data_IF_228617784357
#
_entry.id   IF_228617784357
#
_cell.length_a   1.000
_cell.length_b   1.000
_cell.length_c   1.000
_cell.angle_alpha   90.00
_cell.angle_beta   90.00
_cell.angle_gamma   90.00
#
_symmetry.space_group_name_H-M   'P 1'
#
loop_
_entity.id
_entity.type
_entity.pdbx_description
1 polymer ?
#
# COMPACT_ATOMS: atom_id res chain seq x y z
N UNK A 1 9.27 43.91 -1.78
CA UNK A 1 8.17 43.27 -1.58
C UNK A 1 8.87 41.59 -1.76
N UNK A 2 9.11 41.26 -1.19
CA UNK A 2 9.39 39.85 -1.05
C UNK A 2 8.57 39.12 -1.23
N UNK A 3 8.30 38.78 -2.17
CA UNK A 3 6.87 37.49 -2.43
C UNK A 3 7.18 36.27 -2.02
N UNK A 4 6.33 35.86 -0.53
CA UNK A 4 6.30 34.74 0.23
C UNK A 4 5.73 33.82 -0.96
N UNK A 5 6.84 32.68 -1.46
CA UNK A 5 6.67 31.80 -2.21
C UNK A 5 6.01 30.71 -1.05
N UNK A 6 4.81 31.23 -1.18
CA UNK A 6 3.55 30.00 -0.07
C UNK A 6 4.22 28.24 -0.64
N UNK A 7 4.45 27.92 0.64
CA UNK A 7 4.71 26.34 0.84
C UNK A 7 3.83 26.04 0.29
N UNK A 8 3.66 25.23 -0.91
CA UNK A 8 2.33 24.07 -1.33
C UNK A 8 2.71 23.12 0.28
N UNK A 9 1.23 22.62 0.27
CA UNK A 9 1.26 21.63 1.12
C UNK A 9 1.89 20.27 0.82
N UNK A 10 2.36 19.50 1.80
CA UNK A 10 2.95 18.36 1.42
C UNK A 10 2.39 17.00 0.50
N UNK A 11 3.05 16.80 -0.24
CA UNK A 11 2.38 15.04 -1.35
C UNK A 11 3.44 14.25 -0.75
N UNK A 12 2.43 13.44 -0.08
CA UNK A 12 3.04 11.54 0.92
C UNK A 12 2.27 11.00 -0.42
N UNK A 13 3.17 9.84 -0.72
CA UNK A 13 3.21 8.56 -1.24
C UNK A 13 3.07 7.31 -0.45
N UNK A 14 2.30 6.70 0.11
CA UNK A 14 1.74 6.00 0.49
C UNK A 14 2.00 4.42 -0.22
N UNK A 15 3.03 3.46 0.16
CA UNK A 15 3.02 2.05 -0.31
C UNK A 15 2.77 1.61 0.66
N UNK A 16 3.24 -0.38 -0.03
CA UNK A 16 2.80 -1.66 1.48
C UNK A 16 3.23 -2.89 0.46
N UNK A 17 3.01 -3.98 1.41
CA UNK A 17 2.82 -4.77 1.14
C UNK A 17 1.07 -5.58 0.80
N UNK A 18 1.02 -5.73 -0.55
CA UNK A 18 -0.83 -5.99 -1.07
C UNK A 18 -1.08 -6.43 0.19
N UNK A 19 -2.15 -6.44 1.29
CA UNK A 19 -2.83 -6.60 2.05
C UNK A 19 -2.46 -6.38 3.32
N UNK A 20 -1.56 -5.39 3.29
CA UNK A 20 -0.78 -4.58 4.65
C UNK A 20 -1.69 -3.60 5.56
N UNK A 21 -3.12 -3.41 4.57
CA UNK A 21 -3.88 -2.57 5.36
C UNK A 21 -3.18 -0.78 4.56
N UNK A 22 -3.18 -0.99 3.88
CA UNK A 22 -2.64 0.46 3.25
C UNK A 22 -4.32 1.09 2.60
N UNK A 23 -4.98 0.28 2.50
CA UNK A 23 -6.29 0.75 1.99
C UNK A 23 -7.03 1.64 3.22
N UNK A 24 -6.81 0.77 4.45
CA UNK A 24 -7.29 1.58 5.97
C UNK A 24 -6.73 2.60 6.40
N UNK A 25 -5.44 2.38 5.78
CA UNK A 25 -4.65 3.81 6.07
C UNK A 25 -5.24 5.13 5.64
N UNK A 26 -5.55 4.62 3.92
CA UNK A 26 -6.13 5.87 3.32
C UNK A 26 -7.62 6.49 3.73
N UNK A 27 -7.95 5.25 4.06
CA UNK A 27 -9.84 5.15 4.79
C UNK A 27 -9.46 6.03 6.23
N UNK A 28 -8.70 5.91 7.11
CA UNK A 28 -8.14 6.88 8.17
C UNK A 28 -7.78 8.17 7.96
N UNK A 29 -7.56 8.23 6.96
CA UNK A 29 -6.12 9.39 6.46
C UNK A 29 -7.64 10.61 6.43
N UNK A 30 -8.54 9.98 5.54
CA UNK A 30 -9.99 10.98 4.57
C UNK A 30 -10.63 11.35 5.47
N UNK A 31 -10.31 10.70 7.24
CA UNK A 31 -11.57 11.11 8.31
C UNK A 31 -10.75 12.95 9.00
N UNK A 32 -9.77 12.80 8.73
CA UNK A 32 -8.65 13.78 8.88
C UNK A 32 -8.97 15.24 8.49
N UNK A 33 -9.63 16.37 8.59
CA UNK A 33 -9.42 17.87 8.40
C UNK A 33 -8.28 17.83 7.62
N UNK A 34 -8.39 18.48 6.17
CA UNK A 34 -7.41 19.00 5.35
C UNK A 34 -6.04 18.02 4.91
N UNK A 35 -6.84 16.76 4.79
CA UNK A 35 -6.21 15.36 4.16
C UNK A 35 -6.85 14.26 3.31
N UNK A 36 -6.30 14.07 2.21
CA UNK A 36 -6.93 13.90 0.69
C UNK A 36 -5.76 12.30 0.77
N UNK A 37 -6.20 11.45 0.84
CA UNK A 37 -5.81 10.27 0.56
C UNK A 37 -6.35 9.37 -0.43
N UNK A 38 -5.68 9.36 -1.88
CA UNK A 38 -5.94 8.68 -2.76
C UNK A 38 -5.94 7.32 -2.47
N UNK A 39 -6.46 6.66 -3.18
CA UNK A 39 -6.56 4.78 -3.30
C UNK A 39 -6.48 4.25 -4.69
N UNK A 40 -5.05 4.15 -4.92
CA UNK A 40 -4.38 3.58 -6.33
C UNK A 40 -5.15 4.48 -7.39
N UNK A 41 -5.39 5.79 -7.41
CA UNK A 41 -5.82 6.94 -8.34
C UNK A 41 -5.13 6.81 -9.86
N UNK A 42 -3.94 6.29 -9.98
CA UNK A 42 -3.05 6.43 -11.14
C UNK A 42 -3.19 5.12 -12.31
N UNK A 43 -3.17 5.39 -13.42
CA UNK A 43 -2.42 3.98 -13.95
C UNK A 43 -1.59 4.25 -14.38
N UNK A 44 -1.17 3.23 -12.94
CA UNK A 44 0.52 2.34 -13.21
C UNK A 44 1.39 1.94 -13.60
N UNK A 45 -0.05 1.11 -14.84
CA UNK A 45 0.68 0.38 -16.21
C UNK A 45 1.43 0.45 -17.21
N UNK A 46 0.92 1.79 -17.27
CA UNK A 46 2.24 3.07 -18.33
C UNK A 46 3.40 3.20 -17.50
N UNK A 47 3.86 3.18 -16.20
CA UNK A 47 4.44 3.38 -15.60
C UNK A 47 6.20 3.15 -16.77
N UNK A 48 6.03 1.83 -16.79
CA UNK A 48 6.93 0.77 -17.49
C UNK A 48 7.29 1.72 -18.78
N UNK A 49 6.51 2.02 -19.71
CA UNK A 49 6.56 3.05 -20.70
C UNK A 49 7.27 3.88 -20.62
N UNK A 50 6.66 4.94 -19.42
CA UNK A 50 6.96 6.34 -19.35
C UNK A 50 8.72 5.94 -19.00
N UNK A 51 8.87 5.74 -18.25
CA UNK A 51 9.83 5.04 -17.84
C UNK A 51 11.31 4.77 -18.74
N UNK A 52 11.30 4.03 -19.40
CA UNK A 52 11.21 3.56 -21.29
C UNK A 52 11.63 4.75 -21.74
N UNK A 53 10.54 5.67 -21.90
CA UNK A 53 11.18 6.74 -22.88
C UNK A 53 11.83 7.93 -21.73
N UNK A 54 11.98 7.98 -21.01
CA UNK A 54 12.06 9.40 -20.54
C UNK A 54 12.51 9.18 -19.13
N UNK A 55 13.21 8.26 -19.10
CA UNK A 55 14.05 7.90 -17.27
C UNK A 55 13.49 7.83 -16.50
N UNK A 56 13.90 7.91 -15.09
CA UNK A 56 13.39 7.89 -13.84
C UNK A 56 12.87 9.42 -13.73
N UNK A 57 13.17 10.51 -13.99
CA UNK A 57 12.58 11.51 -14.56
C UNK A 57 11.48 11.97 -14.80
N UNK A 58 11.29 11.49 -15.85
CA UNK A 58 9.38 11.32 -16.46
C UNK A 58 8.84 10.72 -15.85
N UNK A 59 9.08 9.70 -14.68
CA UNK A 59 8.34 9.13 -13.26
C UNK A 59 7.71 9.94 -12.45
N UNK A 60 9.07 11.07 -12.42
CA UNK A 60 9.00 11.64 -10.90
C UNK A 60 7.59 12.82 -11.66
N UNK A 61 8.08 13.56 -12.67
CA UNK A 61 7.23 14.32 -13.29
C UNK A 61 5.66 13.61 -13.48
N UNK A 62 5.85 12.63 -13.89
CA UNK A 62 4.17 12.26 -14.16
C UNK A 62 3.62 12.01 -12.79
N UNK A 63 4.07 11.58 -11.39
CA UNK A 63 3.39 11.93 -10.72
C UNK A 63 3.63 13.12 -9.76
N UNK A 64 4.49 13.89 -9.72
CA UNK A 64 4.10 15.67 -9.70
C UNK A 64 2.94 15.87 -10.70
N UNK A 65 3.16 15.87 -11.76
CA UNK A 65 1.56 16.57 -12.69
C UNK A 65 0.64 15.97 -12.06
N UNK A 66 0.80 14.44 -11.91
CA UNK A 66 -0.87 13.70 -11.49
C UNK A 66 -1.33 14.42 -9.79
N UNK A 67 -0.24 14.32 -8.85
CA UNK A 67 -0.79 15.42 -8.05
C UNK A 67 -0.98 16.67 -8.20
N UNK A 68 -0.43 17.53 -9.05
CA UNK A 68 -0.66 18.63 -8.96
C UNK A 68 -2.33 18.96 -9.60
N UNK A 69 -2.48 18.40 -10.90
CA UNK A 69 -3.76 18.35 -11.34
C UNK A 69 -5.08 17.68 -10.59
N UNK A 70 -4.53 16.54 -9.30
CA UNK A 70 -5.58 16.35 -8.57
C UNK A 70 -5.87 17.83 -7.36
N UNK A 71 -4.95 18.43 -7.06
CA UNK A 71 -5.05 19.71 -6.04
C UNK A 71 -5.48 20.42 -6.61
N UNK A 72 -5.43 21.14 -8.10
CA UNK A 72 -6.68 21.96 -8.86
C UNK A 72 -7.98 21.51 -8.80
N UNK A 73 -8.08 19.40 -9.13
CA UNK A 73 -9.95 19.78 -9.08
C UNK A 73 -9.88 19.58 -7.53
N UNK A 74 -9.30 19.32 -6.70
CA UNK A 74 -9.42 19.36 -5.08
C UNK A 74 -10.20 21.05 -4.85
N UNK A 75 -9.36 22.09 -5.15
CA UNK A 75 -9.84 23.41 -4.87
C UNK A 75 -10.96 24.21 -5.78
N UNK A 76 -10.93 23.27 -7.11
CA UNK A 76 -11.85 24.11 -7.65
C UNK A 76 -13.90 23.49 -7.68
N UNK A 77 -13.20 21.96 -8.10
CA UNK A 77 -14.34 21.14 -7.70
C UNK A 77 -14.74 20.86 -6.21
N UNK A 78 -13.74 20.24 -5.33
CA UNK A 78 -14.11 20.17 -4.84
C UNK A 78 -13.66 18.49 -4.84
N UNK A 79 -13.48 17.31 -6.06
CA UNK A 79 -13.32 16.42 -6.31
C UNK A 79 -11.82 15.84 -6.70
N UNK A 80 -11.40 14.36 -6.51
CA UNK A 80 -10.29 13.94 -7.02
C UNK A 80 -11.14 12.57 -7.48
N UNK A 81 -9.91 12.14 -8.49
CA UNK A 81 -9.64 10.78 -9.03
C UNK A 81 -9.50 9.78 -8.02
N UNK A 82 -9.85 8.59 -7.64
CA UNK A 82 -10.02 7.44 -6.74
C UNK A 82 -10.16 6.26 -7.36
N UNK A 83 -9.59 5.06 -6.74
CA UNK A 83 -11.03 3.75 -7.22
C UNK A 83 -11.51 4.08 -5.46
N UNK A 84 -13.03 3.20 -6.37
CA UNK A 84 -14.29 3.46 -5.23
C UNK A 84 -14.65 2.32 -5.87
N UNK A 85 -15.37 1.97 -4.29
CA UNK A 85 -16.53 0.45 -4.32
C UNK A 85 -17.51 1.46 -3.88
N UNK A 86 -18.43 1.06 -5.25
CA UNK A 86 -19.64 2.52 -5.09
C UNK A 86 -19.51 3.97 -5.27
N UNK A 87 -20.06 4.35 -4.33
CA UNK A 87 -19.90 5.84 -4.77
C UNK A 87 -18.63 6.08 -3.68
N UNK A 88 -17.79 5.54 -2.93
CA UNK A 88 -16.56 6.08 -1.78
C UNK A 88 -15.79 4.85 -1.65
N UNK A 89 -14.72 5.50 -1.06
CA UNK A 89 -13.17 4.93 -1.32
C UNK A 89 -13.69 3.48 0.04
N UNK A 90 -13.10 2.57 -0.46
CA UNK A 90 -13.33 1.69 0.36
C UNK A 90 -12.25 1.90 2.14
N UNK A 91 -12.38 0.96 2.83
CA UNK A 91 -11.37 0.26 3.72
C UNK A 91 -10.74 -1.05 3.43
N UNK A 92 -11.48 -1.34 2.43
CA UNK A 92 -11.05 -2.53 2.07
C UNK A 92 -11.35 -3.10 0.56
N UNK A 93 -10.48 -3.41 -0.14
CA UNK A 93 -11.02 -3.61 -1.52
C UNK A 93 -11.19 -4.89 -2.45
N UNK A 94 -11.77 -5.39 -1.43
CA UNK A 94 -12.42 -7.29 -1.74
C UNK A 94 -13.32 -7.22 -0.92
N UNK A 95 -14.11 -8.42 -2.13
CA UNK A 95 -15.96 -8.47 -1.43
C UNK A 95 -15.30 -8.87 -0.22
N UNK A 96 -16.65 -8.97 0.53
CA UNK A 96 -16.70 -9.70 1.74
C UNK A 96 -17.01 -11.17 2.18
N UNK A 97 -17.88 -11.85 0.81
CA UNK A 97 -18.29 -13.06 1.12
C UNK A 97 -17.23 -13.70 -0.16
N UNK A 98 -16.81 -14.72 -0.17
CA UNK A 98 -16.18 -15.65 -1.08
C UNK A 98 -16.91 -15.88 -2.42
N UNK A 99 -16.78 -16.22 -2.98
CA UNK A 99 -17.10 -16.45 -4.80
C UNK A 99 -17.57 -17.93 -4.96
N UNK A 100 -17.92 -18.35 -6.11
CA UNK A 100 -18.45 -19.96 -5.76
C UNK A 100 -16.80 -20.81 -6.00
N UNK A 101 -16.11 -20.31 -6.50
CA UNK A 101 -14.32 -20.60 -6.27
C UNK A 101 -13.47 -20.98 -4.88
N UNK A 102 -14.63 -20.29 -3.75
CA UNK A 102 -14.07 -19.94 -2.69
C UNK A 102 -13.43 -18.54 -2.42
N UNK A 103 -13.17 -18.05 -3.51
CA UNK A 103 -12.17 -16.73 -3.76
C UNK A 103 -12.87 -15.52 -3.57
N UNK A 104 -12.16 -14.47 -3.60
CA UNK A 104 -13.01 -13.02 -3.57
C UNK A 104 -12.24 -11.95 -4.06
N UNK A 105 -13.13 -11.45 -4.94
CA UNK A 105 -13.12 -10.48 -5.94
C UNK A 105 -12.39 -9.25 -5.75
N UNK A 106 -11.73 -8.70 -6.88
CA UNK A 106 -11.38 -7.16 -6.58
C UNK A 106 -12.72 -6.44 -6.45
N UNK A 107 -12.68 -5.45 -5.57
CA UNK A 107 -14.00 -4.48 -6.00
C UNK A 107 -13.31 -2.87 -6.01
N UNK A 108 -13.73 -2.42 -7.07
CA UNK A 108 -13.80 -1.36 -6.98
C UNK A 108 -13.18 -0.80 -8.70
N UNK A 109 -13.63 0.42 -9.18
CA UNK A 109 -13.34 1.05 -10.24
C UNK A 109 -12.99 2.67 -9.88
N UNK A 110 -11.87 3.14 -11.18
CA UNK A 110 -11.60 4.55 -11.27
C UNK A 110 -13.03 5.36 -11.03
N UNK A 111 -12.65 6.66 -10.28
CA UNK A 111 -14.25 7.36 -10.26
C UNK A 111 -13.75 8.50 -9.80
N UNK A 112 -14.66 9.81 -9.64
CA UNK A 112 -14.38 11.06 -8.81
C UNK A 112 -15.12 10.85 -7.76
N UNK A 113 -14.42 11.59 -6.52
CA UNK A 113 -15.00 11.63 -5.04
C UNK A 113 -14.82 12.73 -4.76
N UNK A 114 -15.75 12.93 -3.89
CA UNK A 114 -15.89 14.61 -3.31
C UNK A 114 -15.42 14.54 -2.00
N UNK A 115 -14.78 15.53 -1.16
CA UNK A 115 -14.25 15.76 0.06
C UNK A 115 -14.56 17.01 0.52
N UNK A 116 -15.75 16.79 1.14
CA UNK A 116 -16.54 17.85 1.93
C UNK A 116 -15.75 18.21 2.84
N UNK A 117 -14.90 17.69 3.37
CA UNK A 117 -14.01 18.09 4.61
C UNK A 117 -12.66 19.03 4.59
N UNK A 118 -12.41 19.16 3.28
CA UNK A 118 -11.43 19.75 2.85
C UNK A 118 -11.85 21.14 3.05
N UNK A 119 -11.28 22.26 3.77
CA UNK A 119 -11.33 23.49 4.48
C UNK A 119 -10.29 24.51 4.10
N UNK A 120 -9.28 24.30 4.14
CA UNK A 120 -8.00 24.37 3.20
C UNK A 120 -7.29 24.74 2.04
N UNK A 121 -6.52 25.64 1.28
CA UNK A 121 -6.18 25.32 0.45
C UNK A 121 -4.74 24.68 0.43
N UNK A 122 -4.06 25.09 2.03
CA UNK A 122 -3.07 23.82 2.60
C UNK A 122 -3.68 22.36 2.92
N UNK A 123 -3.74 22.03 2.34
CA UNK A 123 -3.68 20.38 2.43
C UNK A 123 -2.98 19.32 2.35
N UNK A 124 -2.92 18.04 3.05
CA UNK A 124 -1.72 17.09 2.81
C UNK A 124 -2.47 16.40 1.90
N UNK A 125 -2.30 15.77 0.60
CA UNK A 125 -2.67 15.07 -0.25
C UNK A 125 -1.51 13.89 -0.72
N UNK A 126 -2.53 12.68 0.21
CA UNK A 126 -1.62 11.27 0.12
C UNK A 126 -1.63 10.51 -1.38
N UNK A 127 -1.32 10.18 -2.04
CA UNK A 127 -1.43 8.93 -3.37
C UNK A 127 -0.83 7.84 -2.62
N UNK A 128 -1.81 7.00 -2.76
CA UNK A 128 -1.35 5.03 -2.46
C UNK A 128 -1.16 4.46 -3.67
N UNK A 129 -0.40 3.59 -3.85
CA UNK A 129 0.11 2.51 -4.99
C UNK A 129 0.68 1.56 -3.94
N UNK A 130 0.52 0.01 -4.26
CA UNK A 130 0.99 -0.69 -3.51
C UNK A 130 1.99 -1.20 -4.48
N UNK A 131 2.67 -2.35 -5.23
CA UNK A 131 3.33 -2.71 -6.04
C UNK A 131 3.98 -1.84 -6.75
N UNK A 132 3.59 -0.96 -8.15
CA UNK A 132 4.35 0.13 -8.28
C UNK A 132 4.83 1.07 -7.74
N UNK A 133 4.82 1.91 -6.39
CA UNK A 133 5.66 2.68 -5.80
C UNK A 133 6.30 2.05 -5.11
N UNK A 134 6.52 0.90 -4.46
CA UNK A 134 7.87 -0.07 -3.93
C UNK A 134 8.55 -0.73 -4.88
N UNK A 135 8.07 -0.89 -5.92
CA UNK A 135 9.45 -0.87 -7.52
C UNK A 135 9.84 0.73 -7.72
N UNK A 136 9.29 1.42 -7.74
CA UNK A 136 9.95 2.99 -7.53
C UNK A 136 10.07 3.63 -6.62
N UNK A 137 10.43 3.15 -5.12
CA UNK A 137 11.29 3.34 -4.37
C UNK A 137 12.46 4.32 -3.89
N UNK A 138 13.49 3.66 -4.89
CA UNK A 138 14.54 3.78 -5.51
C UNK A 138 15.13 5.23 -6.07
N UNK A 139 13.68 5.95 -6.86
CA UNK A 139 13.70 6.54 -7.67
C UNK A 139 13.04 8.05 -6.71
N UNK A 140 11.43 7.24 -5.89
CA UNK A 140 10.05 8.37 -5.86
C UNK A 140 10.84 8.75 -4.57
N UNK A 141 11.78 8.16 -3.48
CA UNK A 141 11.69 8.39 -2.10
C UNK A 141 12.94 9.88 -1.85
N UNK A 142 13.88 9.60 -3.29
CA UNK A 142 14.39 11.06 -3.46
C UNK A 142 13.47 12.58 -3.41
N UNK A 143 12.11 12.54 -4.16
CA UNK A 143 11.49 13.26 -4.25
C UNK A 143 9.97 13.61 -3.89
N UNK A 144 10.00 12.69 -2.78
CA UNK A 144 8.79 13.16 -2.06
C UNK A 144 8.46 12.34 -0.71
N UNK A 145 7.63 12.47 0.23
CA UNK A 145 7.97 12.21 1.41
C UNK A 145 6.98 10.79 1.44
N UNK A 146 7.88 9.70 1.80
CA UNK A 146 7.13 8.19 1.22
C UNK A 146 7.01 7.30 2.65
N UNK A 147 6.29 6.41 2.78
CA UNK A 147 5.68 5.60 4.13
C UNK A 147 5.49 3.99 3.09
N UNK A 148 5.64 2.96 4.08
CA UNK A 148 5.54 1.36 3.62
C UNK A 148 4.60 1.35 4.49
N UNK A 149 3.49 0.14 4.21
CA UNK A 149 2.95 -0.18 5.63
C UNK A 149 3.42 -1.96 5.14
N UNK A 150 3.67 -2.27 6.33
CA UNK A 150 3.90 -4.14 6.42
C UNK A 150 3.04 -4.87 7.15
N UNK A 151 2.94 -5.81 7.30
CA UNK A 151 1.75 -6.77 8.38
C UNK A 151 2.47 -7.88 8.61
N UNK A 152 2.24 -8.35 9.63
CA UNK A 152 2.29 -10.48 10.18
C UNK A 152 2.41 -10.65 8.31
N UNK A 153 3.62 -11.61 8.28
CA UNK A 153 3.87 -11.89 7.07
C UNK A 153 3.48 -13.37 6.89
N UNK A 154 2.73 -14.15 7.80
CA UNK A 154 1.98 -15.26 8.06
C UNK A 154 0.40 -14.50 7.26
N UNK A 155 -0.21 -13.68 8.02
CA UNK A 155 -1.37 -13.17 7.61
C UNK A 155 -1.23 -12.65 6.21
N UNK A 156 -0.72 -11.84 5.51
CA UNK A 156 -0.22 -11.54 3.95
C UNK A 156 -0.70 -12.78 3.43
N UNK A 157 0.43 -14.02 3.70
CA UNK A 157 0.43 -15.10 2.61
C UNK A 157 -1.16 -15.36 2.76
N UNK A 158 -1.65 -15.60 4.07
CA UNK A 158 -3.10 -16.30 4.08
C UNK A 158 -3.84 -15.68 3.01
N UNK A 159 -3.95 -14.12 3.68
CA UNK A 159 -4.80 -13.25 2.73
C UNK A 159 -4.56 -12.87 1.32
N UNK A 160 -3.20 -13.41 0.71
CA UNK A 160 -3.11 -12.89 -0.44
C UNK A 160 -4.12 -14.52 -1.61
N UNK A 161 -3.71 -15.80 -0.23
CA UNK A 161 -4.49 -17.13 -1.04
C UNK A 161 -6.21 -16.86 -0.98
N UNK A 162 -6.82 -16.39 -0.11
CA UNK A 162 -8.05 -15.75 -0.12
C UNK A 162 -8.82 -14.78 -1.01
N UNK A 163 -7.96 -14.47 -2.25
CA UNK A 163 -8.18 -13.23 -2.90
C UNK A 163 -7.71 -14.09 -4.43
N UNK A 164 -8.46 -13.18 -5.80
CA UNK A 164 -8.08 -13.58 -6.87
C UNK A 164 -7.16 -12.21 -7.54
N UNK A 165 -6.40 -12.09 -6.95
CA UNK A 165 -5.19 -11.04 -7.16
C UNK A 165 -3.83 -11.60 -7.64
N UNK A 166 -3.18 -11.00 -8.27
CA UNK A 166 -1.70 -11.94 -9.05
C UNK A 166 -0.67 -12.18 -8.02
N UNK A 167 -1.27 -11.45 -6.59
CA UNK A 167 0.11 -12.29 -5.54
C UNK A 167 -0.42 -13.71 -4.94
N UNK A 168 -1.54 -13.82 -5.13
CA UNK A 168 -1.97 -15.26 -4.87
C UNK A 168 -1.40 -16.48 -5.65
N UNK A 169 -0.85 -15.98 -7.02
CA UNK A 169 0.11 -16.65 -7.64
C UNK A 169 1.51 -16.13 -7.33
N UNK A 170 1.69 -15.22 -6.22
CA UNK A 170 3.14 -14.84 -6.06
C UNK A 170 3.68 -13.80 -7.55
N UNK A 171 2.94 -13.23 -7.88
CA UNK A 171 3.31 -12.28 -8.94
C UNK A 171 2.38 -11.06 -8.04
N UNK A 172 3.65 -9.85 -9.14
CA UNK A 172 3.16 -8.37 -8.65
C UNK A 172 2.95 -7.86 -10.22
N UNK A 173 2.56 -7.46 -11.36
CA UNK A 173 2.78 -7.26 -12.43
C UNK A 173 3.67 -5.83 -13.11
N UNK A 174 2.63 -4.99 -11.99
CA UNK A 174 3.27 -3.40 -11.98
C UNK A 174 4.57 -3.18 -11.22
N UNK A 175 4.89 -4.28 -10.39
CA UNK A 175 6.64 -4.05 -9.73
C UNK A 175 7.24 -4.57 -11.05
N UNK A 176 7.00 -6.23 -11.32
CA UNK A 176 7.98 -6.88 -12.52
C UNK A 176 8.32 -5.86 -13.68
N UNK A 177 7.14 -5.17 -14.14
CA UNK A 177 7.27 -4.44 -15.53
C UNK A 177 8.21 -3.60 -14.94
N UNK A 178 8.57 -3.12 -13.72
CA UNK A 178 9.42 -1.99 -13.33
C UNK A 178 10.58 -2.41 -12.79
N UNK A 179 10.75 -3.77 -12.43
CA UNK A 179 12.00 -4.13 -11.89
C UNK A 179 11.89 -5.65 -12.32
N UNK A 180 12.79 -5.75 -12.93
CA UNK A 180 13.26 -6.95 -14.09
C UNK A 180 13.82 -7.83 -13.21
N UNK A 181 15.02 -7.47 -11.99
CA UNK A 181 15.22 -8.60 -11.37
C UNK A 181 14.29 -9.12 -10.38
N UNK A 182 13.26 -8.51 -9.87
CA UNK A 182 11.98 -8.70 -9.46
C UNK A 182 11.85 -10.24 -10.19
N UNK A 183 11.29 -9.56 -11.40
CA UNK A 183 10.64 -11.08 -12.89
C UNK A 183 11.48 -12.05 -12.61
N UNK A 184 13.05 -11.79 -12.43
CA UNK A 184 13.94 -12.92 -12.62
C UNK A 184 13.68 -13.85 -11.28
N UNK A 185 13.92 -12.89 -10.27
CA UNK A 185 13.68 -13.84 -8.98
C UNK A 185 12.20 -14.24 -8.62
N UNK A 186 10.95 -13.96 -8.99
CA UNK A 186 9.84 -14.83 -9.22
C UNK A 186 9.66 -15.78 -10.04
N UNK A 187 10.42 -15.74 -11.26
CA UNK A 187 10.24 -16.84 -12.05
C UNK A 187 11.28 -17.95 -11.58
N UNK A 188 12.42 -17.76 -10.93
CA UNK A 188 13.10 -19.14 -10.67
C UNK A 188 12.63 -19.48 -9.24
N UNK A 189 11.30 -19.35 -8.58
CA UNK A 189 10.83 -20.00 -7.64
C UNK A 189 10.45 -21.09 -7.74
N UNK A 190 10.74 -22.17 -6.78
CA UNK A 190 10.43 -23.58 -7.13
C UNK A 190 8.73 -23.72 -7.08
N UNK A 191 7.72 -23.33 -6.74
CA UNK A 191 6.69 -23.19 -6.42
C UNK A 191 5.68 -21.83 -6.18
N UNK A 192 4.28 -21.88 -6.05
CA UNK A 192 3.64 -21.05 -5.31
C UNK A 192 4.12 -20.66 -4.56
N UNK A 193 4.39 -21.28 -3.66
CA UNK A 193 4.50 -21.05 -1.81
C UNK A 193 5.59 -19.70 -1.62
N UNK A 194 6.73 -20.85 -2.38
CA UNK A 194 8.37 -20.07 -2.07
C UNK A 194 8.27 -18.97 -3.33
N UNK A 195 7.39 -18.72 -4.52
CA UNK A 195 7.32 -17.55 -4.82
C UNK A 195 6.36 -16.38 -4.14
N UNK A 196 5.50 -16.89 -3.72
CA UNK A 196 4.83 -15.54 -2.57
C UNK A 196 5.77 -15.58 -1.74
N UNK A 197 6.60 -16.27 -0.88
CA UNK A 197 7.83 -15.93 0.45
C UNK A 197 8.59 -14.92 -0.49
N UNK A 198 9.44 -15.26 -1.92
CA UNK A 198 10.26 -14.28 -2.12
C UNK A 198 9.50 -12.99 -2.55
N UNK A 199 8.76 -13.22 -2.77
CA UNK A 199 8.17 -12.03 -3.41
C UNK A 199 7.87 -10.80 -1.98
N UNK A 200 7.27 -11.54 -1.39
CA UNK A 200 7.08 -10.81 0.52
C UNK A 200 8.44 -10.16 0.44
N UNK A 201 9.65 -11.51 0.38
CA UNK A 201 11.01 -10.75 0.86
C UNK A 201 11.14 -9.93 0.15
N UNK A 202 11.04 -9.42 -1.26
CA UNK A 202 11.61 -8.55 -2.08
C UNK A 202 10.81 -7.13 -1.17
N UNK A 203 9.41 -7.16 -1.28
CA UNK A 203 8.68 -5.96 -0.64
C UNK A 203 9.22 -5.53 0.40
N UNK A 204 9.59 -6.37 1.80
CA UNK A 204 10.19 -5.69 2.75
C UNK A 204 11.50 -5.72 2.88
N UNK A 205 12.64 -5.97 1.60
CA UNK A 205 14.00 -5.55 1.59
C UNK A 205 13.60 -4.59 1.17
N UNK A 206 12.53 -3.92 0.01
CA UNK A 206 12.53 -3.26 -0.80
C UNK A 206 12.68 -1.83 -0.06
N UNK A 207 11.45 -1.89 1.28
CA UNK A 207 11.10 -0.86 2.09
C UNK A 207 12.14 -0.40 2.90
N UNK A 208 13.11 -1.87 4.12
CA UNK A 208 13.95 -1.42 4.94
C UNK A 208 15.79 -0.94 4.36
N UNK A 209 15.47 -1.21 2.53
CA UNK A 209 17.02 -0.54 1.68
C UNK A 209 16.51 0.64 1.16
N UNK A 210 15.23 1.42 1.58
CA UNK A 210 15.01 2.68 0.83
C UNK A 210 14.30 3.95 1.58
N UNK A 211 13.78 2.99 2.46
CA UNK A 211 13.25 3.99 3.62
C UNK A 211 14.03 3.92 4.89
N UNK A 212 14.06 4.85 5.93
CA UNK A 212 14.12 4.57 7.41
C UNK A 212 13.12 4.25 7.99
N UNK A 213 13.64 3.57 9.18
CA UNK A 213 13.14 2.61 10.16
C UNK A 213 11.54 3.13 10.05
N UNK A 214 11.29 4.36 10.73
CA UNK A 214 10.02 5.52 10.98
C UNK A 214 9.30 5.55 10.09
N UNK A 215 9.75 5.22 8.76
CA UNK A 215 8.69 5.37 7.40
C UNK A 215 8.37 3.53 7.06
N UNK A 216 7.82 2.74 8.01
CA UNK A 216 8.01 1.47 7.86
C UNK A 216 7.25 0.95 8.84
N UNK A 217 5.64 1.39 8.67
CA UNK A 217 4.30 1.32 9.52
C UNK A 217 4.21 -0.34 9.72
N UNK A 218 4.22 -0.51 10.95
CA UNK A 218 3.71 -2.13 10.71
C UNK A 218 1.73 -1.95 11.06
N UNK A 219 1.09 -3.06 10.15
CA UNK A 219 -0.30 -3.09 10.35
C UNK A 219 -0.90 -2.93 12.15
N UNK A 220 0.04 -3.84 12.66
CA UNK A 220 -0.35 -4.25 13.99
C UNK A 220 -0.22 -3.19 14.93
N UNK A 221 0.19 -1.90 14.63
CA UNK A 221 0.42 -0.86 15.46
C UNK A 221 -0.26 0.54 14.89
N UNK A 222 -0.82 0.06 13.56
CA UNK A 222 -2.02 0.99 13.30
C UNK A 222 -3.26 0.43 14.17
N UNK A 223 -3.67 -1.00 14.46
CA UNK A 223 -4.39 -1.26 14.75
C UNK A 223 -4.42 -1.15 16.54
N UNK A 224 -3.29 -1.08 16.96
CA UNK A 224 -2.95 -0.83 18.39
C UNK A 224 -3.24 0.65 18.97
N UNK A 225 -2.76 1.28 17.85
CA UNK A 225 -3.07 2.71 18.49
C UNK A 225 -4.52 3.61 17.88
N UNK A 226 -5.12 2.79 17.23
CA UNK A 226 -6.71 3.44 16.81
C UNK A 226 -6.64 4.36 15.38
N UNK A 227 -5.13 3.79 14.82
CA UNK A 227 -4.72 5.03 13.56
C UNK A 227 -3.67 5.99 14.40
N UNK A 228 -3.44 6.41 15.08
CA UNK A 228 -2.46 7.09 15.49
C UNK A 228 -0.87 7.39 14.92
N UNK A 229 -1.15 6.01 14.98
CA UNK A 229 0.38 5.29 14.17
C UNK A 229 0.48 6.13 13.01
N UNK A 230 -0.26 6.67 12.49
CA UNK A 230 0.13 7.66 11.01
C UNK A 230 0.42 8.84 10.95
N UNK A 231 0.27 9.25 12.34
CA UNK A 231 0.88 10.57 12.86
C UNK A 231 2.42 10.86 12.37
N UNK A 232 3.15 9.75 12.88
CA UNK A 232 4.61 9.66 12.03
C UNK A 232 4.47 10.42 10.68
N UNK A 233 3.55 10.42 9.37
CA UNK A 233 3.33 10.50 8.03
C UNK A 233 2.88 12.03 8.23
N UNK A 234 1.28 12.20 8.69
CA UNK A 234 0.56 12.95 8.80
C UNK A 234 0.25 13.26 9.93
N UNK A 235 1.02 14.20 10.34
CA UNK A 235 0.59 14.62 12.26
C UNK A 235 -0.50 14.97 12.47
N UNK A 236 -1.11 15.66 12.22
CA UNK A 236 -3.06 15.45 12.16
C UNK A 236 -3.69 14.00 12.38
N UNK A 237 -2.99 13.10 12.34
CA UNK A 237 -3.44 11.58 12.12
C UNK A 237 -3.26 11.09 13.77
N UNK A 238 -2.22 11.53 14.34
CA UNK A 238 -2.17 11.70 15.88
C UNK A 238 -2.98 11.96 16.75
N UNK A 239 -4.22 12.11 16.40
CA UNK A 239 -5.41 12.59 17.06
C UNK A 239 -6.42 11.40 17.11
N UNK A 240 -6.38 10.53 15.96
CA UNK A 240 -7.28 8.93 15.54
C UNK A 240 -7.08 8.29 16.68
N UNK A 241 -8.15 8.09 17.34
CA UNK A 241 -8.31 6.77 17.64
C UNK A 241 -9.88 6.16 17.93
N UNK A 242 -9.26 5.55 16.39
CA UNK A 242 -10.79 4.52 16.35
C UNK A 242 -10.75 3.29 16.62
N UNK A 243 -11.59 2.72 16.96
CA UNK A 243 -11.86 1.54 17.32
C UNK A 243 -11.74 0.03 15.95
N UNK A 244 -10.54 -0.47 15.84
CA UNK A 244 -10.38 -1.03 14.80
C UNK A 244 -9.74 -2.28 15.31
N UNK A 245 -10.62 -3.40 14.81
CA UNK A 245 -10.22 -4.99 14.81
C UNK A 245 -9.00 -5.67 14.25
N UNK A 246 -8.55 -6.31 14.86
CA UNK A 246 -7.24 -7.35 14.23
C UNK A 246 -7.58 -7.62 12.98
N UNK A 247 -7.45 -7.83 12.25
CA UNK A 247 -7.15 -9.65 10.83
C UNK A 247 -6.68 -10.41 10.70
N UNK A 248 -5.71 -10.33 11.67
CA UNK A 248 -4.40 -10.79 11.21
C UNK A 248 -4.85 -12.47 11.17
N UNK A 249 -5.81 -12.93 12.16
CA UNK A 249 -6.75 -14.28 11.57
C UNK A 249 -7.91 -14.10 11.21
N UNK A 250 -7.87 -14.92 10.49
CA UNK A 250 -9.40 -14.67 9.87
C UNK A 250 -9.99 -16.30 9.23
N UNK A 251 -11.02 -16.39 9.27
CA UNK A 251 -11.65 -17.91 9.09
C UNK A 251 -12.06 -17.90 7.47
N UNK A 252 -11.88 -17.02 6.80
CA UNK A 252 -11.80 -17.27 5.28
C UNK A 252 -9.98 -17.77 5.07
N UNK A 253 -9.05 -18.20 5.33
CA UNK A 253 -7.44 -18.45 5.69
C UNK A 253 -7.65 -19.71 5.38
N UNK A 254 -6.98 -20.59 4.35
CA UNK A 254 -7.05 -21.75 4.52
C UNK A 254 -6.52 -22.92 5.15
N UNK A 255 -6.58 -23.60 6.67
CA UNK A 255 -5.93 -23.94 7.41
C UNK A 255 -4.93 -24.38 7.01
N UNK A 256 -4.71 -25.40 5.85
CA UNK A 256 -3.86 -26.15 5.66
C UNK A 256 -2.41 -25.84 4.97
N UNK A 257 -2.79 -24.51 4.06
CA UNK A 257 -1.95 -23.69 3.38
C UNK A 257 -1.13 -23.01 4.61
N UNK A 258 -2.07 -22.55 5.39
CA UNK A 258 -1.85 -21.46 6.47
C UNK A 258 -0.23 -22.77 7.47
N UNK A 259 -0.59 -24.03 7.90
CA UNK A 259 0.31 -24.80 8.34
C UNK A 259 1.59 -24.68 7.49
N UNK A 260 1.20 -25.21 6.12
CA UNK A 260 2.50 -24.82 4.98
C UNK A 260 3.60 -23.65 4.81
N UNK A 261 2.55 -22.67 4.59
CA UNK A 261 3.07 -21.48 4.41
C UNK A 261 3.67 -21.11 5.71
N UNK A 262 3.48 -21.37 6.81
CA UNK A 262 4.29 -20.87 8.14
C UNK A 262 5.52 -21.97 8.13
N UNK A 263 5.51 -22.82 8.14
CA UNK A 263 6.19 -23.97 7.91
C UNK A 263 7.43 -23.66 7.02
N UNK A 264 7.37 -23.27 6.18
CA UNK A 264 8.45 -22.73 4.96
C UNK A 264 8.79 -21.29 4.90
N UNK A 265 8.24 -20.57 5.34
CA UNK A 265 8.50 -18.93 5.90
C UNK A 265 9.31 -18.84 7.30
N UNK A 266 9.26 -19.91 7.92
CA UNK A 266 10.01 -20.07 9.61
C UNK A 266 11.35 -20.88 9.35
N UNK A 267 11.45 -21.22 8.32
CA UNK A 267 12.94 -21.73 7.23
C UNK A 267 13.63 -20.96 6.51
N UNK A 268 13.05 -20.21 6.44
CA UNK A 268 13.37 -18.92 5.40
C UNK A 268 13.78 -17.99 5.94
N UNK A 269 15.04 -17.18 5.24
CA UNK A 269 15.52 -16.13 6.00
C UNK A 269 15.01 -15.02 4.68
N UNK A 270 14.58 -13.95 5.70
CA UNK A 270 13.98 -12.88 4.55
C UNK A 270 14.25 -11.80 5.17
N UNK A 271 13.88 -10.60 4.91
CA UNK A 271 14.04 -9.05 5.19
C UNK A 271 13.09 -8.59 6.51
N UNK A 272 11.90 -9.95 6.38
CA UNK A 272 10.78 -9.51 7.62
C UNK A 272 11.35 -9.80 8.81
N UNK A 273 12.00 -10.44 8.79
CA UNK A 273 12.75 -10.83 10.28
C UNK A 273 13.34 -9.63 11.39
N UNK A 274 13.78 -8.53 10.03
CA UNK A 274 13.83 -7.51 10.78
C UNK A 274 12.84 -6.54 11.58
N UNK A 275 11.58 -6.86 11.21
CA UNK A 275 10.52 -6.41 11.69
C UNK A 275 9.51 -7.19 12.29
N UNK A 276 9.34 -8.25 12.39
CA UNK A 276 8.64 -9.50 13.23
C UNK A 276 9.38 -10.77 13.38
N UNK A 277 9.05 -11.03 14.46
CA UNK A 277 9.90 -12.23 15.03
C UNK A 277 8.85 -13.62 14.75
N UNK A 278 10.23 -15.12 15.24
CA UNK A 278 8.94 -16.18 14.84
C UNK A 278 7.92 -16.35 15.60
N UNK A 279 8.02 -15.75 16.82
CA UNK A 279 6.69 -16.24 17.40
C UNK A 279 5.41 -14.79 17.08
N UNK A 280 5.62 -13.90 16.41
CA UNK A 280 4.68 -13.48 15.86
C UNK A 280 3.79 -14.11 14.89
N UNK A 281 4.32 -15.09 13.74
CA UNK A 281 4.30 -16.19 12.60
C UNK A 281 3.44 -17.02 13.60
N UNK A 282 4.01 -17.17 14.25
CA UNK A 282 3.44 -18.86 15.38
C UNK A 282 2.21 -17.99 15.74
N UNK A 283 1.83 -16.95 16.54
CA UNK A 283 0.69 -16.27 16.81
C UNK A 283 -0.61 -16.41 15.98
N UNK A 284 -0.07 -16.23 14.76
CA UNK A 284 -1.23 -15.75 13.62
C UNK A 284 -1.47 -17.68 13.25
N UNK A 285 -1.15 -18.79 13.47
CA UNK A 285 -1.89 -20.13 13.17
C UNK A 285 -2.70 -20.40 14.47
N UNK A 286 -2.65 -20.06 15.90
CA UNK A 286 -3.62 -20.16 16.30
C UNK A 286 -4.67 -19.64 16.81
#
# INVERSE_FOLDING_TARGET
MAGNRGVTAPVVLLTGVPRSGTTLGCHLLNKLPDTVALHEPMDVARFASVRATGGDAAIVEAVQSFATAQRASLLTAGTALSKLVGAAQPDNPVEAAPGSDGLRGATGRLGQIRFPQLRSAHFTLVIKHNAAFAALLPVLSGHFGMFAMVRNPLSVLGSWNSTRFPVRDGHAPAAERLDKPLELLLAGAADRIDRQIALLGWYFGRFLRHLPRERVLRYEELIATGGAALGAFVPAAAALNERLGDRNRNELYDAEFMREAARRLLKSNGPYWELYRPLDVEAALN
#
